data_IF_500879332182
#
_entry.id   IF_500879332182
#
_cell.length_a   1.000
_cell.length_b   1.000
_cell.length_c   1.000
_cell.angle_alpha   90.00
_cell.angle_beta   90.00
_cell.angle_gamma   90.00
#
_symmetry.space_group_name_H-M   'P 1'
#
loop_
_entity.id
_entity.type
_entity.pdbx_description
1 polymer ?
#
# COMPACT_ATOMS: atom_id res chain seq x y z
N UNK A 1 -21.06 -20.42 1.98
CA UNK A 1 -20.16 -20.76 0.57
C UNK A 1 -19.92 -19.15 0.22
N UNK A 2 -18.92 -18.32 1.03
CA UNK A 2 -18.38 -17.19 0.61
C UNK A 2 -17.53 -17.04 -0.74
N UNK A 3 -17.91 -16.80 -1.56
CA UNK A 3 -17.76 -16.10 -2.97
C UNK A 3 -17.21 -15.17 -2.63
N UNK A 4 -16.04 -14.87 -2.29
CA UNK A 4 -15.28 -13.34 -2.77
C UNK A 4 -15.39 -12.97 -4.23
N UNK A 5 -16.04 -12.19 -4.35
CA UNK A 5 -15.22 -11.46 -5.89
C UNK A 5 -14.92 -10.29 -5.32
N UNK A 6 -13.70 -10.51 -5.70
CA UNK A 6 -12.27 -9.45 -5.74
C UNK A 6 -12.75 -8.10 -6.85
N UNK A 7 -12.87 -7.28 -6.21
CA UNK A 7 -13.50 -5.33 -6.57
C UNK A 7 -11.89 -4.80 -6.99
N UNK A 8 -11.56 -4.06 -8.33
CA UNK A 8 -10.21 -3.35 -8.51
C UNK A 8 -10.83 -1.90 -8.50
N UNK A 9 -10.45 -1.14 -8.02
CA UNK A 9 -11.13 0.07 -8.42
C UNK A 9 -9.15 0.88 -8.91
N UNK A 10 -10.06 1.71 -10.25
CA UNK A 10 -8.92 2.73 -10.96
C UNK A 10 -8.24 3.28 -10.10
N UNK A 11 -6.47 3.78 -10.44
CA UNK A 11 -6.29 4.61 -10.14
C UNK A 11 -5.29 5.45 -11.25
N UNK A 12 -6.33 6.71 -11.04
CA UNK A 12 -5.30 7.50 -12.30
C UNK A 12 -4.02 7.68 -11.95
N UNK A 13 -2.97 7.59 -12.93
CA UNK A 13 -1.14 7.96 -12.47
C UNK A 13 -1.55 9.47 -12.82
N UNK A 14 -0.93 10.19 -11.76
CA UNK A 14 -0.70 11.29 -11.99
C UNK A 14 -1.62 12.39 -11.68
N UNK A 15 -2.79 11.83 -11.54
CA UNK A 15 -4.23 12.28 -10.47
C UNK A 15 -4.38 12.57 -9.39
N UNK A 16 -2.95 12.69 -8.40
CA UNK A 16 -2.48 12.84 -7.05
C UNK A 16 -3.52 12.16 -6.46
N UNK A 17 -3.08 12.11 -4.85
CA UNK A 17 -3.80 11.47 -4.01
C UNK A 17 -5.63 11.51 -3.32
N UNK A 18 -6.06 12.47 -3.66
CA UNK A 18 -7.28 12.91 -3.71
C UNK A 18 -8.23 12.47 -5.31
N UNK A 19 -8.51 11.60 -5.55
CA UNK A 19 -9.15 11.13 -6.49
C UNK A 19 -10.85 10.02 -6.10
N UNK A 20 -11.49 10.64 -7.27
CA UNK A 20 -12.52 10.41 -6.95
C UNK A 20 -12.51 8.88 -6.44
N UNK A 21 -12.26 7.75 -7.40
CA UNK A 21 -12.33 6.41 -6.91
C UNK A 21 -11.50 5.94 -5.82
N UNK A 22 -10.79 7.00 -5.08
CA UNK A 22 -10.50 6.75 -3.55
C UNK A 22 -11.58 6.96 -2.54
N UNK A 23 -12.08 8.30 -2.85
CA UNK A 23 -13.16 8.36 -2.03
C UNK A 23 -14.51 7.70 -1.89
N UNK A 24 -14.70 6.93 -3.22
CA UNK A 24 -15.69 5.83 -3.54
C UNK A 24 -15.33 4.37 -2.87
N UNK A 25 -13.95 4.47 -2.22
CA UNK A 25 -13.25 3.32 -1.93
C UNK A 25 -13.75 3.35 -0.56
N UNK A 26 -13.67 4.89 0.11
CA UNK A 26 -13.56 5.38 1.58
C UNK A 26 -15.14 5.12 2.04
N UNK A 27 -16.25 5.51 0.89
CA UNK A 27 -17.39 5.02 1.43
C UNK A 27 -17.66 3.94 1.42
N UNK A 28 -17.31 3.32 0.60
CA UNK A 28 -17.58 1.40 0.41
C UNK A 28 -16.64 0.82 1.49
N UNK A 29 -15.99 1.40 2.34
CA UNK A 29 -15.03 1.17 3.45
C UNK A 29 -16.23 1.76 4.79
N UNK A 30 -16.83 2.77 4.41
CA UNK A 30 -17.72 3.39 5.44
C UNK A 30 -19.29 2.01 5.45
N UNK A 31 -19.30 1.49 4.36
CA UNK A 31 -20.92 0.70 4.14
C UNK A 31 -20.77 -0.75 4.77
N UNK A 32 -19.12 -1.03 4.86
CA UNK A 32 -19.05 -2.50 5.53
C UNK A 32 -19.13 -3.27 4.50
N UNK A 33 -19.43 -3.40 3.49
CA UNK A 33 -19.45 -3.89 2.16
C UNK A 33 -18.13 -3.98 1.80
N UNK A 34 -17.07 -5.00 1.83
CA UNK A 34 -15.97 -5.38 0.44
C UNK A 34 -14.80 -6.35 0.94
N UNK A 35 -14.33 -7.03 -0.50
CA UNK A 35 -13.00 -8.02 -0.33
C UNK A 35 -12.22 -6.84 -1.57
N UNK A 36 -11.25 -6.40 -1.06
CA UNK A 36 -10.54 -5.87 -2.08
C UNK A 36 -9.03 -5.67 -2.53
N UNK A 37 -8.81 -5.38 -3.60
CA UNK A 37 -7.36 -5.29 -4.48
C UNK A 37 -7.31 -4.08 -5.53
N UNK A 38 -6.41 -3.01 -4.59
CA UNK A 38 -6.25 -1.51 -5.43
C UNK A 38 -5.18 -2.42 -6.90
N UNK A 39 -5.46 -1.80 -8.11
CA UNK A 39 -4.35 -2.60 -8.35
C UNK A 39 -4.29 -1.35 -10.01
N UNK A 40 -3.33 -0.78 -10.33
CA UNK A 40 -3.11 -0.33 -11.53
C UNK A 40 -3.33 -0.62 -12.37
N UNK A 41 -4.15 0.28 -13.07
CA UNK A 41 -4.49 -0.54 -14.70
C UNK A 41 -3.33 -0.69 -15.59
N UNK A 42 -2.89 -2.38 -16.42
CA UNK A 42 -1.93 -2.54 -17.30
C UNK A 42 -0.83 -2.98 -16.97
N UNK A 43 -0.96 -3.72 -15.56
CA UNK A 43 0.44 -4.59 -15.87
C UNK A 43 -0.27 -5.72 -15.19
N UNK A 44 -1.07 -7.03 -15.43
CA UNK A 44 -0.92 -8.01 -14.94
C UNK A 44 -0.18 -8.84 -14.51
N UNK A 45 1.00 -8.46 -13.65
CA UNK A 45 1.85 -9.53 -13.00
C UNK A 45 2.84 -8.96 -12.70
N UNK A 46 3.21 -9.52 -11.47
CA UNK A 46 4.32 -8.91 -9.74
C UNK A 46 4.02 -7.92 -9.33
N UNK A 47 3.67 -8.31 -7.94
CA UNK A 47 3.25 -7.27 -7.22
C UNK A 47 4.06 -7.34 -5.88
N UNK A 48 4.59 -6.25 -5.31
CA UNK A 48 4.78 -6.16 -3.78
C UNK A 48 3.95 -5.96 -2.82
N UNK A 49 3.65 -6.92 -2.29
CA UNK A 49 2.01 -6.88 -1.15
C UNK A 49 2.08 -5.61 -0.61
N UNK A 50 0.64 -4.85 -0.04
CA UNK A 50 0.67 -4.56 1.52
C UNK A 50 -0.27 -5.39 1.83
N UNK A 51 -0.57 -5.67 2.75
CA UNK A 51 -2.01 -6.08 2.99
C UNK A 51 -2.42 -4.94 4.20
N UNK A 52 -3.46 -4.63 4.05
CA UNK A 52 -4.41 -3.32 4.65
C UNK A 52 -5.47 -4.44 5.58
N UNK A 53 -5.62 -5.01 6.60
CA UNK A 53 -6.39 -5.72 7.16
C UNK A 53 -7.23 -4.62 8.28
N UNK A 54 -8.32 -4.83 7.94
CA UNK A 54 -9.43 -4.08 8.62
C UNK A 54 -9.82 -5.05 9.36
N UNK A 55 -10.39 -4.30 10.86
CA UNK A 55 -11.25 -5.12 11.85
C UNK A 55 -12.08 -4.48 12.50
N UNK A 56 -13.19 -4.74 12.12
CA UNK A 56 -13.90 -3.34 13.20
C UNK A 56 -15.10 -4.72 13.33
N UNK A 57 -15.90 -4.59 13.99
CA UNK A 57 -16.98 -5.05 15.32
C UNK A 57 -18.22 -5.54 14.55
N UNK A 58 -18.83 -7.01 14.78
CA UNK A 58 -19.70 -7.63 14.21
C UNK A 58 -19.49 -8.27 12.88
N UNK A 59 -19.64 -8.99 13.08
CA UNK A 59 -19.28 -10.66 11.85
C UNK A 59 -18.44 -10.13 10.41
N UNK A 60 -18.23 -9.33 10.20
CA UNK A 60 -17.52 -8.88 8.51
C UNK A 60 -16.13 -8.25 9.02
N UNK A 61 -14.92 -9.12 7.81
CA UNK A 61 -13.84 -8.62 7.74
C UNK A 61 -13.45 -8.51 6.93
N UNK A 62 -13.23 -7.39 6.69
CA UNK A 62 -12.85 -6.23 5.44
C UNK A 62 -11.22 -6.69 5.32
N UNK A 63 -11.44 -7.06 3.94
CA UNK A 63 -9.80 -6.65 3.34
C UNK A 63 -9.62 -6.29 2.81
N UNK A 64 -8.25 -5.02 2.62
CA UNK A 64 -7.94 -4.18 1.25
C UNK A 64 -6.64 -4.71 1.19
N UNK A 65 -6.59 -5.28 -0.09
CA UNK A 65 -4.97 -5.30 -0.60
C UNK A 65 -4.44 -4.05 -1.64
N UNK A 66 -3.25 -3.31 -0.91
CA UNK A 66 -2.47 -2.01 -1.91
C UNK A 66 -1.26 -2.40 -2.30
N UNK A 67 -1.38 -1.62 -3.16
CA UNK A 67 0.45 -1.73 -3.86
C UNK A 67 1.09 -0.64 -3.63
N UNK A 68 2.08 0.10 -2.49
CA UNK A 68 1.68 1.47 -2.42
C UNK A 68 3.04 1.91 -3.06
N UNK A 69 3.58 1.36 -3.83
CA UNK A 69 5.03 1.54 -4.77
C UNK A 69 4.62 2.15 -6.13
N UNK A 70 3.38 1.97 -6.19
CA UNK A 70 2.38 2.25 -7.62
C UNK A 70 3.35 1.84 -8.89
N UNK A 71 4.38 1.02 -8.31
CA UNK A 71 4.58 0.28 -10.34
C UNK A 71 5.45 -1.23 -9.49
N UNK A 72 5.88 -1.86 -10.61
CA UNK A 72 6.53 -3.23 -10.79
C UNK A 72 7.78 -3.16 -10.22
N UNK A 73 8.65 -3.35 -9.17
CA UNK A 73 10.49 -3.53 -9.31
C UNK A 73 10.55 -4.98 -8.99
N UNK A 74 11.32 -5.12 -9.69
CA UNK A 74 12.06 -6.72 -10.14
C UNK A 74 13.40 -7.02 -9.64
N UNK A 75 13.77 -5.82 -8.94
CA UNK A 75 15.21 -5.54 -8.76
C UNK A 75 15.52 -6.30 -7.47
N UNK A 76 16.33 -6.64 -7.19
CA UNK A 76 16.86 -6.85 -5.77
C UNK A 76 17.21 -5.52 -4.87
N UNK A 77 16.41 -4.49 -4.85
CA UNK A 77 16.77 -3.14 -4.16
C UNK A 77 16.60 -3.11 -2.72
N UNK A 78 16.64 -2.11 -1.98
CA UNK A 78 15.65 -1.92 -0.72
C UNK A 78 14.69 -1.39 -1.25
N UNK A 79 13.25 -1.42 -0.35
CA UNK A 79 12.18 -1.05 -0.94
C UNK A 79 12.03 0.25 -0.73
N UNK A 80 12.03 0.66 -2.52
CA UNK A 80 11.72 2.04 -2.63
C UNK A 80 10.70 3.10 -1.97
N UNK A 81 10.59 4.68 -1.96
CA UNK A 81 9.55 5.33 -1.45
C UNK A 81 8.42 4.98 -2.03
N UNK A 82 7.74 4.78 -1.09
CA UNK A 82 5.96 4.25 -1.05
C UNK A 82 5.38 5.79 -1.34
N UNK A 83 3.98 5.62 -2.52
CA UNK A 83 2.99 6.44 -2.60
C UNK A 83 2.51 6.96 -2.05
N UNK A 84 2.11 8.21 -1.24
CA UNK A 84 0.94 8.29 -0.46
C UNK A 84 -0.48 8.33 -0.10
N UNK A 85 -0.70 7.13 -1.47
CA UNK A 85 -2.34 6.83 -1.84
C UNK A 85 -2.70 5.91 -0.36
N UNK A 86 -2.07 4.89 -0.58
CA UNK A 86 -2.18 4.24 1.19
C UNK A 86 -2.05 4.60 2.39
N UNK A 87 -1.31 6.14 2.97
CA UNK A 87 -1.32 6.87 3.90
C UNK A 87 -2.42 7.21 3.76
N UNK A 88 -3.20 7.84 2.57
CA UNK A 88 -4.61 8.46 2.62
C UNK A 88 -5.74 8.05 2.83
N UNK A 89 -5.51 6.75 1.85
CA UNK A 89 -6.79 5.62 2.85
C UNK A 89 -6.18 5.27 3.89
N UNK A 90 -5.70 5.20 4.89
CA UNK A 90 -5.24 5.19 6.37
C UNK A 90 -6.05 5.94 7.06
N UNK A 91 -5.64 7.61 6.64
CA UNK A 91 -5.71 8.39 7.61
C UNK A 91 -7.45 9.20 7.08
N UNK A 92 -7.62 9.17 6.32
CA UNK A 92 -8.93 9.04 5.65
C UNK A 92 -10.49 7.81 6.21
N UNK A 93 -9.88 6.87 6.39
CA UNK A 93 -10.68 5.83 7.02
C UNK A 93 -11.91 6.41 8.06
N UNK A 94 -12.71 5.66 8.00
CA UNK A 94 -13.56 6.42 9.77
C UNK A 94 -13.14 5.85 10.55
N UNK A 95 -12.21 4.26 10.57
CA UNK A 95 -11.80 3.78 11.98
C UNK A 95 -10.34 3.12 11.17
N UNK A 96 -9.50 3.66 12.21
CA UNK A 96 -8.15 2.92 11.96
C UNK A 96 -7.83 1.98 11.85
N UNK A 97 -7.35 1.43 10.32
CA UNK A 97 -6.99 -0.10 10.12
C UNK A 97 -5.52 -0.66 10.39
N UNK A 98 -5.73 -1.97 10.58
CA UNK A 98 -4.41 -2.60 11.29
C UNK A 98 -3.82 -2.78 9.82
N UNK A 99 -2.01 -2.77 9.85
CA UNK A 99 -1.64 -3.21 8.69
C UNK A 99 -0.89 -4.09 8.50
N UNK A 100 -1.07 -5.29 7.35
CA UNK A 100 -0.17 -6.31 7.62
C UNK A 100 0.67 -6.07 6.46
N UNK A 101 2.29 -6.26 6.75
CA UNK A 101 3.25 -6.04 5.85
C UNK A 101 3.13 -7.37 5.29
N UNK A 102 2.96 -7.27 3.89
CA UNK A 102 3.74 -9.07 3.40
C UNK A 102 4.41 -8.64 2.25
N UNK A 103 5.44 -9.39 2.27
CA UNK A 103 6.74 -9.21 1.24
C UNK A 103 6.84 -10.61 0.70
N UNK A 104 6.60 -10.61 -0.49
CA UNK A 104 6.65 -11.77 -1.64
C UNK A 104 8.06 -11.70 -2.45
N UNK A 105 8.64 -13.06 -2.84
CA UNK A 105 9.51 -13.35 -3.74
C UNK A 105 9.54 -14.63 -4.50
N UNK A 106 9.89 -14.13 -5.69
CA UNK A 106 10.17 -15.42 -7.00
C UNK A 106 8.93 -14.87 -8.03
N UNK A 107 7.96 -14.14 -7.65
CA UNK A 107 6.95 -13.96 -8.95
C UNK A 107 8.04 -13.13 -10.10
N UNK A 108 9.30 -12.62 -10.09
CA UNK A 108 10.28 -12.34 -11.22
C UNK A 108 10.25 -13.17 -12.02
N UNK A 109 10.78 -14.25 -11.52
CA UNK A 109 11.47 -15.38 -11.94
C UNK A 109 9.82 -16.37 -12.70
N UNK A 110 8.57 -16.22 -12.07
CA UNK A 110 7.54 -16.66 -12.59
C UNK A 110 7.31 -15.66 -13.91
N UNK A 111 7.61 -14.35 -13.79
CA UNK A 111 6.92 -13.10 -14.67
C UNK A 111 8.38 -12.44 -15.11
N UNK A 112 9.42 -12.96 -15.78
CA UNK A 112 10.36 -12.01 -15.94
C UNK A 112 10.13 -10.48 -16.79
N UNK A 113 10.20 -9.58 -16.54
CA UNK A 113 10.19 -8.47 -17.34
C UNK A 113 10.73 -8.83 -18.77
N UNK A 114 12.16 -9.16 -18.68
CA UNK A 114 13.28 -9.08 -19.61
C UNK A 114 13.39 -10.78 -19.84
N UNK A 115 12.76 -11.40 -20.94
CA UNK A 115 12.80 -12.74 -20.54
C UNK A 115 13.84 -13.33 -22.16
N UNK A 116 12.72 -13.45 -23.12
CA UNK A 116 13.73 -13.30 -24.67
C UNK A 116 13.36 -12.03 -25.28
N UNK A 117 14.67 -11.40 -25.92
CA UNK A 117 14.56 -10.61 -26.76
C UNK A 117 14.05 -9.28 -26.17
N UNK A 118 13.89 -9.23 -24.92
CA UNK A 118 13.82 -7.79 -23.91
C UNK A 118 11.94 -7.91 -23.15
N UNK A 119 11.32 -9.00 -24.04
CA UNK A 119 9.78 -9.17 -23.60
C UNK A 119 9.21 -9.66 -22.48
N UNK A 120 8.57 -9.58 -22.12
CA UNK A 120 7.75 -10.78 -21.11
C UNK A 120 7.26 -12.00 -21.54
N UNK A 121 7.34 -13.13 -20.89
CA UNK A 121 7.08 -14.01 -21.68
C UNK A 121 5.25 -14.26 -21.48
N UNK A 122 4.44 -14.86 -22.97
CA UNK A 122 3.23 -15.05 -23.03
C UNK A 122 2.45 -15.57 -21.80
N UNK A 123 2.99 -16.55 -21.23
CA UNK A 123 2.10 -16.97 -19.81
C UNK A 123 3.38 -17.20 -19.05
N UNK A 124 2.49 -17.34 -17.81
CA UNK A 124 3.48 -17.70 -16.39
C UNK A 124 4.54 -18.71 -16.70
N UNK A 125 6.02 -18.41 -16.24
CA UNK A 125 6.98 -20.10 -16.17
C UNK A 125 6.32 -20.69 -15.34
N UNK A 126 6.21 -21.74 -15.31
CA UNK A 126 6.04 -23.09 -14.07
C UNK A 126 6.99 -23.45 -13.73
N UNK A 127 7.02 -24.04 -12.42
CA UNK A 127 8.02 -24.61 -11.68
C UNK A 127 9.02 -23.93 -11.02
N UNK A 128 8.65 -22.39 -10.98
CA UNK A 128 9.20 -21.41 -10.10
C UNK A 128 8.85 -21.52 -8.49
N UNK A 129 9.83 -21.42 -7.48
CA UNK A 129 9.66 -21.13 -6.10
C UNK A 129 9.02 -19.42 -5.51
N UNK A 130 8.20 -19.76 -5.38
CA UNK A 130 7.38 -18.40 -4.87
C UNK A 130 7.76 -18.35 -3.26
N UNK A 131 8.21 -17.47 -2.39
CA UNK A 131 8.35 -17.46 -1.00
C UNK A 131 7.33 -16.04 -0.69
N UNK A 132 6.21 -16.06 0.44
CA UNK A 132 5.76 -15.72 0.63
C UNK A 132 5.74 -15.20 2.22
N UNK A 133 6.14 -14.19 2.59
CA UNK A 133 6.30 -13.63 4.33
C UNK A 133 5.35 -12.93 4.67
N UNK A 134 4.88 -13.05 5.73
CA UNK A 134 3.64 -11.85 6.24
C UNK A 134 4.32 -11.95 7.74
N UNK A 135 4.50 -10.40 8.19
CA UNK A 135 4.75 -10.02 8.93
C UNK A 135 3.84 -9.71 10.44
N UNK A 136 4.68 -9.13 11.21
CA UNK A 136 3.74 -8.79 12.63
C UNK A 136 2.32 -7.48 12.18
N UNK A 137 1.55 -7.40 12.59
CA UNK A 137 0.59 -6.03 12.50
C UNK A 137 1.25 -4.87 13.05
N UNK A 138 0.93 -3.82 12.23
CA UNK A 138 1.44 -2.26 11.99
C UNK A 138 0.11 -2.05 12.38
N UNK A 139 0.07 -0.96 13.28
CA UNK A 139 -1.17 0.01 14.62
C UNK A 139 -0.58 0.97 14.42
N UNK A 140 -1.54 2.08 14.14
CA UNK A 140 -1.15 3.68 13.75
C UNK A 140 -1.78 4.57 14.90
N UNK A 141 -1.12 5.09 15.91
CA UNK A 141 -2.17 6.45 16.58
C UNK A 141 -2.14 7.33 15.87
N UNK A 142 -3.04 7.03 15.05
CA UNK A 142 -3.09 8.78 14.25
C UNK A 142 -3.52 9.94 15.01
N UNK A 143 -4.20 10.10 15.94
CA UNK A 143 -3.67 11.43 17.04
C UNK A 143 -2.70 11.55 17.64
N UNK A 144 -1.81 10.98 17.62
CA UNK A 144 -0.23 11.22 18.23
C UNK A 144 0.53 11.61 16.99
N UNK A 145 0.17 10.61 16.08
CA UNK A 145 0.69 11.33 14.65
C UNK A 145 0.83 12.03 14.11
N UNK A 146 -0.46 12.53 14.10
CA UNK A 146 -1.14 13.96 13.61
C UNK A 146 -0.44 15.42 14.24
N UNK A 147 0.03 15.23 15.82
CA UNK A 147 0.47 15.69 16.47
C UNK A 147 1.68 16.14 16.05
N UNK A 148 2.40 15.31 15.96
CA UNK A 148 4.03 15.45 15.40
C UNK A 148 4.35 16.27 14.07
N UNK A 149 3.21 15.59 13.15
CA UNK A 149 3.28 16.20 11.63
C UNK A 149 2.46 17.87 12.13
N UNK A 150 1.77 17.91 12.57
CA UNK A 150 1.46 19.80 13.13
C UNK A 150 3.08 20.15 13.50
N UNK A 151 3.72 19.69 14.25
CA UNK A 151 4.97 20.04 14.77
C UNK A 151 5.79 20.39 14.01
N UNK A 152 6.29 19.19 13.38
CA UNK A 152 7.12 19.05 12.00
C UNK A 152 6.87 20.02 10.70
N UNK A 153 5.47 20.06 10.54
CA UNK A 153 5.46 20.76 9.22
C UNK A 153 5.89 22.17 9.30
N UNK A 154 5.75 23.33 10.79
CA UNK A 154 6.50 24.55 10.56
C UNK A 154 7.70 24.32 10.23
N UNK A 155 8.60 23.32 10.01
CA UNK A 155 9.82 23.72 9.79
C UNK A 155 9.85 23.13 8.43
N UNK A 156 8.89 22.65 7.33
CA UNK A 156 9.51 21.63 6.33
C UNK A 156 8.72 22.46 5.28
N UNK A 157 9.31 22.47 3.77
CA UNK A 157 9.01 23.28 3.12
C UNK A 157 8.76 22.42 1.79
N UNK A 158 7.27 21.89 1.36
CA UNK A 158 6.74 21.67 0.81
C UNK A 158 6.43 22.31 -0.58
N UNK A 159 6.74 22.20 -1.86
CA UNK A 159 5.81 22.39 -2.94
C UNK A 159 4.28 22.42 -2.15
N UNK A 160 3.71 23.58 -2.87
CA UNK A 160 2.10 23.35 -2.91
C UNK A 160 1.56 22.73 -4.18
N UNK A 161 0.93 21.57 -3.49
CA UNK A 161 -0.19 21.35 -4.70
C UNK A 161 -1.63 21.04 -4.54
N UNK A 162 -2.07 22.16 -3.96
CA UNK A 162 -3.60 22.59 -4.24
C UNK A 162 -4.49 21.20 -3.20
N UNK A 163 -3.75 20.67 -2.21
CA UNK A 163 -4.68 19.71 -1.34
C UNK A 163 -5.54 20.42 -0.92
N UNK A 164 -7.04 19.75 -0.83
CA UNK A 164 -8.22 20.16 -0.29
C UNK A 164 -7.80 19.72 1.49
N UNK A 165 -8.47 20.83 2.21
CA UNK A 165 -8.59 21.25 3.85
C UNK A 165 -9.03 19.94 4.41
N UNK A 166 -8.34 19.20 5.20
CA UNK A 166 -9.32 17.96 5.85
C UNK A 166 -10.12 18.41 6.77
N UNK A 167 -11.37 17.24 7.14
CA UNK A 167 -12.17 17.60 7.92
C UNK A 167 -11.37 17.98 9.61
N UNK A 168 -10.06 17.65 9.34
CA UNK A 168 -9.68 17.70 11.08
C UNK A 168 -8.43 18.94 10.79
N UNK A 169 -8.76 19.50 9.81
CA UNK A 169 -8.37 21.02 9.89
C UNK A 169 -6.85 21.40 9.50
N UNK A 170 -5.95 19.98 9.04
CA UNK A 170 -4.80 19.59 8.99
C UNK A 170 -4.50 20.66 7.57
N UNK A 171 -3.55 21.47 7.74
CA UNK A 171 -3.13 22.67 6.53
C UNK A 171 -1.88 21.32 5.55
N UNK A 172 -1.66 21.85 4.43
CA UNK A 172 -1.25 20.99 3.48
C UNK A 172 0.26 20.30 3.83
N UNK A 173 0.76 21.06 4.12
CA UNK A 173 2.31 20.76 4.68
C UNK A 173 1.91 19.44 6.20
N UNK A 174 1.23 19.58 6.96
CA UNK A 174 1.11 18.54 7.99
C UNK A 174 0.30 17.24 7.29
N UNK A 175 -0.13 17.42 6.46
CA UNK A 175 -0.62 16.20 5.65
C UNK A 175 0.42 15.81 5.16
N UNK A 176 1.13 16.46 4.41
CA UNK A 176 2.41 16.09 3.73
C UNK A 176 3.16 15.30 4.61
N UNK A 177 3.92 15.44 6.00
CA UNK A 177 4.47 15.00 6.79
C UNK A 177 4.02 13.83 7.96
N UNK A 178 2.50 13.70 7.63
CA UNK A 178 1.93 13.16 8.65
C UNK A 178 1.73 11.51 7.43
N UNK A 179 1.75 11.87 5.64
CA UNK A 179 1.43 10.84 5.16
C UNK A 179 2.94 10.59 4.89
N UNK A 180 3.49 10.72 4.77
CA UNK A 180 5.42 10.42 4.95
C UNK A 180 5.73 9.74 6.07
N UNK A 181 5.64 10.21 7.12
CA UNK A 181 5.33 9.45 8.41
C UNK A 181 5.11 7.50 8.04
N UNK A 182 3.48 8.01 7.74
CA UNK A 182 3.17 6.55 7.48
C UNK A 182 3.59 5.96 6.78
N UNK A 183 4.17 6.33 5.76
CA UNK A 183 4.47 5.56 4.33
C UNK A 183 5.71 5.14 4.63
N UNK A 184 6.05 5.67 5.94
CA UNK A 184 8.27 5.07 5.82
C UNK A 184 7.90 4.44 6.85
N UNK A 185 6.92 4.11 7.58
CA UNK A 185 6.48 3.42 8.97
C UNK A 185 6.22 2.04 7.95
N UNK A 186 5.62 1.95 6.99
CA UNK A 186 4.94 0.72 6.47
C UNK A 186 6.39 0.02 5.51
N UNK A 187 6.88 1.43 4.68
CA UNK A 187 7.86 0.71 3.85
C UNK A 187 9.30 -0.08 5.47
N UNK A 188 9.44 0.45 6.50
CA UNK A 188 10.44 -0.02 7.26
C UNK A 188 10.13 -1.43 7.50
N UNK A 189 8.48 -1.69 8.12
CA UNK A 189 8.11 -3.25 8.33
C UNK A 189 8.48 -3.59 7.42
N UNK A 190 8.46 -3.84 5.64
CA UNK A 190 8.20 -4.61 4.69
C UNK A 190 9.99 -4.77 3.98
N UNK A 191 10.60 -3.73 4.29
CA UNK A 191 11.97 -3.66 4.26
C UNK A 191 12.65 -4.75 5.03
N UNK A 192 12.35 -4.62 6.83
CA UNK A 192 12.79 -5.53 7.92
C UNK A 192 12.45 -7.00 7.30
N UNK A 193 11.07 -7.04 6.95
CA UNK A 193 10.55 -8.50 6.26
C UNK A 193 11.49 -9.10 5.13
N UNK A 194 11.91 -8.34 4.40
CA UNK A 194 12.43 -8.52 2.89
C UNK A 194 13.93 -8.92 3.75
N UNK A 195 14.23 -7.89 4.66
CA UNK A 195 16.47 -8.18 5.01
C UNK A 195 15.91 -9.72 5.69
N UNK A 196 14.82 -10.16 6.87
CA UNK A 196 14.76 -11.13 7.46
C UNK A 196 14.76 -12.21 6.79
N UNK A 197 14.21 -12.53 5.26
CA UNK A 197 14.14 -13.40 4.37
C UNK A 197 15.55 -13.64 3.93
N UNK A 198 16.00 -12.87 3.39
CA UNK A 198 17.52 -12.98 3.42
C UNK A 198 18.62 -13.61 4.28
N UNK A 199 18.15 -13.46 5.61
CA UNK A 199 18.73 -13.96 6.61
C UNK A 199 18.13 -15.89 6.63
N UNK A 200 16.86 -15.89 6.48
CA UNK A 200 16.72 -17.14 6.31
C UNK A 200 17.24 -17.77 5.29
N UNK A 201 17.50 -17.56 4.50
CA UNK A 201 17.78 -18.41 2.52
C UNK A 201 19.33 -18.74 2.93
N UNK A 202 19.91 -17.30 3.63
CA UNK A 202 21.62 -17.55 3.82
C UNK A 202 21.98 -18.90 4.92
N UNK A 203 20.97 -19.27 5.73
CA UNK A 203 21.18 -20.08 7.12
C UNK A 203 20.76 -21.14 6.11
#
# INVERSE_FOLDING_TARGET
>A
MITYTGKCIPITRGGGIYQEHMNEALERLNDGEWSFKVMSSHELISFVFTTVLYVSFSVMLLQVHTFPEGKVYQDDAPIRRLKWGTASLIVRAPKTPIILPIVHHGFQEVMPENYMFGRRPPVPLCNKKIDIIIGDPVQFDLPAMRQTAISESRNAKFPTSGWPSTPDGLDEAAQKCLYSAISEQIRAAMDRLRSFRKKILKS
#
